data_IF_017153108521
#
_entry.id   IF_017153108521
#
_cell.length_a   1.000
_cell.length_b   1.000
_cell.length_c   1.000
_cell.angle_alpha   90.00
_cell.angle_beta   90.00
_cell.angle_gamma   90.00
#
_symmetry.space_group_name_H-M   'P 1'
#
loop_
_entity.id
_entity.type
_entity.pdbx_description
1 polymer ?
#
# COMPACT_ATOMS: atom_id res chain seq x y z
N UNK A 1 7.95 19.39 -12.58
CA UNK A 1 8.87 18.50 -11.86
C UNK A 1 9.88 18.37 -12.61
N UNK A 2 11.49 18.53 -12.10
CA UNK A 2 12.39 18.92 -12.90
C UNK A 2 12.83 17.25 -13.25
N UNK A 3 13.85 17.36 -14.48
CA UNK A 3 13.71 16.26 -15.04
C UNK A 3 15.29 15.37 -13.99
N UNK A 4 15.22 14.22 -13.72
CA UNK A 4 16.60 13.52 -12.64
C UNK A 4 18.00 13.89 -13.64
N UNK A 5 18.79 15.35 -12.89
CA UNK A 5 19.75 15.97 -12.67
C UNK A 5 20.92 15.08 -13.36
N UNK A 6 21.13 13.68 -13.35
CA UNK A 6 21.91 12.50 -13.55
C UNK A 6 21.83 12.78 -14.78
N UNK A 7 21.10 12.36 -15.68
CA UNK A 7 20.79 12.24 -16.89
C UNK A 7 21.33 13.15 -18.03
N UNK A 8 21.05 14.53 -18.01
CA UNK A 8 21.59 15.49 -18.36
C UNK A 8 23.27 15.65 -18.48
N UNK A 9 23.51 15.17 -17.55
CA UNK A 9 25.24 15.31 -17.27
C UNK A 9 25.96 13.96 -18.17
N UNK A 10 25.35 13.22 -18.86
CA UNK A 10 25.89 12.12 -19.77
C UNK A 10 25.39 12.42 -21.13
N UNK A 11 24.76 13.19 -21.38
CA UNK A 11 24.49 13.05 -22.59
C UNK A 11 23.52 12.01 -22.94
N UNK A 12 22.91 11.28 -22.36
CA UNK A 12 22.09 10.20 -22.51
C UNK A 12 20.33 11.22 -23.40
N UNK A 13 20.61 10.58 -24.08
CA UNK A 13 18.66 11.11 -24.39
C UNK A 13 17.98 10.03 -24.02
N UNK A 14 17.02 10.43 -22.65
CA UNK A 14 15.61 9.90 -22.63
C UNK A 14 15.30 9.06 -23.64
N UNK A 15 14.81 7.71 -23.33
CA UNK A 15 14.07 6.69 -24.19
C UNK A 15 13.19 7.46 -23.73
N UNK A 16 12.43 7.91 -24.96
CA UNK A 16 10.93 8.08 -25.99
C UNK A 16 10.31 7.24 -25.55
N UNK A 17 9.43 6.52 -24.95
CA UNK A 17 8.02 6.13 -24.81
C UNK A 17 7.02 5.98 -24.90
N UNK A 18 6.32 5.96 -26.66
CA UNK A 18 4.79 6.23 -26.59
C UNK A 18 4.08 4.91 -26.30
N UNK A 19 3.24 4.97 -25.62
CA UNK A 19 2.18 3.32 -25.36
C UNK A 19 1.26 3.81 -26.00
N UNK A 20 0.61 3.19 -26.80
CA UNK A 20 -0.65 3.20 -27.84
C UNK A 20 -1.81 2.06 -27.43
N UNK A 21 -2.96 2.25 -26.86
CA UNK A 21 -3.77 1.20 -26.60
C UNK A 21 -5.16 1.52 -27.75
N UNK A 22 -5.58 0.77 -28.25
CA UNK A 22 -6.55 0.46 -29.14
C UNK A 22 -7.52 -0.77 -28.76
N UNK A 23 -8.89 -0.59 -28.52
CA UNK A 23 -10.04 -1.55 -28.05
C UNK A 23 -9.78 -1.92 -27.03
N UNK A 24 -9.21 -1.88 -26.32
CA UNK A 24 -8.97 -2.56 -24.31
C UNK A 24 -10.23 -2.81 -24.06
N UNK A 25 -10.27 -3.84 -24.25
CA UNK A 25 -11.21 -4.26 -23.49
C UNK A 25 -10.65 -5.53 -22.16
N UNK A 26 -10.96 -5.27 -20.40
CA UNK A 26 -10.67 -5.63 -19.46
C UNK A 26 -11.73 -6.48 -19.26
N UNK A 27 -11.64 -7.88 -19.34
CA UNK A 27 -13.22 -8.73 -18.38
C UNK A 27 -12.99 -9.34 -17.11
N UNK A 28 -13.11 -9.48 -16.29
CA UNK A 28 -12.93 -10.27 -15.13
C UNK A 28 -14.31 -11.49 -15.14
N UNK A 29 -13.22 -12.61 -15.12
CA UNK A 29 -14.09 -13.63 -15.12
C UNK A 29 -14.62 -14.24 -12.93
N UNK A 30 -16.03 -13.25 -13.08
CA UNK A 30 -16.42 -13.63 -11.86
C UNK A 30 -16.79 -15.33 -11.59
N UNK A 31 -16.69 -16.20 -11.03
CA UNK A 31 -17.37 -17.42 -10.53
C UNK A 31 -18.60 -16.71 -9.53
N UNK A 32 -19.86 -16.81 -9.81
CA UNK A 32 -20.54 -16.39 -9.31
C UNK A 32 -21.32 -17.99 -7.66
N UNK A 33 -20.07 -17.02 -7.08
CA UNK A 33 -20.65 -17.65 -5.95
C UNK A 33 -21.77 -17.44 -5.14
N UNK A 34 -22.93 -18.11 -5.18
CA UNK A 34 -24.40 -18.19 -4.80
C UNK A 34 -23.81 -18.06 -3.46
N UNK A 35 -23.48 -17.23 -2.98
CA UNK A 35 -23.72 -16.73 -1.30
C UNK A 35 -25.40 -17.30 -0.82
N UNK A 36 -25.59 -18.09 0.31
CA UNK A 36 -26.90 -18.21 1.00
C UNK A 36 -27.88 -16.99 0.51
N UNK A 37 -28.84 -17.55 -0.41
CA UNK A 37 -29.82 -16.27 -0.56
C UNK A 37 -30.51 -16.11 0.64
N UNK A 38 -30.65 -15.08 1.26
CA UNK A 38 -31.59 -14.56 2.70
C UNK A 38 -32.68 -15.97 2.53
N UNK A 39 -33.05 -16.54 3.26
CA UNK A 39 -34.10 -17.57 3.28
C UNK A 39 -35.58 -16.49 3.16
N UNK A 40 -36.14 -16.46 1.82
CA UNK A 40 -37.43 -16.05 1.25
C UNK A 40 -38.34 -17.54 0.91
N UNK A 41 -39.47 -17.74 0.98
CA UNK A 41 -40.19 -18.47 0.97
C UNK A 41 -39.91 -19.65 -0.33
N UNK A 42 -39.96 -17.85 -1.46
CA UNK A 42 -40.01 -18.14 -2.82
C UNK A 42 -38.65 -19.64 -3.54
N UNK A 43 -37.25 -19.48 -2.59
CA UNK A 43 -36.44 -19.98 -2.97
C UNK A 43 -36.14 -21.53 -1.94
N UNK A 44 -37.24 -21.86 -1.58
CA UNK A 44 -37.35 -23.47 -1.36
C UNK A 44 -38.00 -24.21 -2.40
N UNK A 45 -39.17 -23.56 -3.26
CA UNK A 45 -39.67 -24.19 -4.13
C UNK A 45 -38.87 -24.13 -5.47
N UNK A 46 -38.20 -22.66 -5.51
CA UNK A 46 -37.47 -23.50 -7.00
C UNK A 46 -36.42 -24.00 -6.16
N UNK A 47 -35.64 -24.56 -6.01
CA UNK A 47 -34.89 -24.98 -5.77
C UNK A 47 -34.88 -26.88 -5.84
N UNK A 48 -36.08 -27.26 -5.89
CA UNK A 48 -36.42 -28.41 -6.27
C UNK A 48 -36.36 -28.76 -8.10
N UNK A 49 -36.65 -28.01 -8.92
CA UNK A 49 -36.87 -27.49 -10.56
C UNK A 49 -35.14 -27.81 -10.52
N UNK A 50 -34.39 -26.90 -10.26
CA UNK A 50 -33.49 -26.55 -11.21
C UNK A 50 -32.64 -28.01 -10.84
N UNK A 51 -32.63 -28.84 -9.69
CA UNK A 51 -31.65 -30.02 -9.51
C UNK A 51 -31.25 -30.92 -10.94
N UNK A 52 -32.03 -30.64 -11.79
CA UNK A 52 -31.67 -31.68 -13.21
C UNK A 52 -31.13 -30.77 -13.95
N UNK A 53 -30.84 -29.32 -14.05
CA UNK A 53 -30.03 -28.74 -14.42
C UNK A 53 -29.06 -27.95 -14.19
N UNK A 54 -27.78 -28.18 -13.68
CA UNK A 54 -26.68 -27.69 -13.02
C UNK A 54 -25.99 -27.39 -13.96
N UNK A 55 -26.25 -25.96 -14.73
CA UNK A 55 -25.28 -24.77 -15.00
C UNK A 55 -24.56 -23.85 -14.19
N UNK A 56 -23.28 -24.31 -14.45
CA UNK A 56 -22.40 -23.17 -13.65
C UNK A 56 -22.61 -21.72 -14.42
N UNK A 57 -22.95 -20.48 -13.58
CA UNK A 57 -23.06 -19.75 -14.73
C UNK A 57 -22.27 -18.74 -14.47
N UNK A 58 -21.27 -18.76 -15.31
CA UNK A 58 -20.30 -18.07 -15.53
C UNK A 58 -20.81 -16.38 -15.81
N UNK A 59 -20.23 -15.45 -15.16
CA UNK A 59 -20.89 -14.09 -15.28
C UNK A 59 -19.35 -13.23 -15.38
N UNK A 60 -19.26 -12.83 -16.46
CA UNK A 60 -17.60 -11.84 -17.21
C UNK A 60 -18.95 -10.84 -16.16
N UNK A 61 -17.63 -9.84 -15.83
CA UNK A 61 -18.05 -8.24 -15.66
C UNK A 61 -16.80 -7.58 -16.29
N UNK A 62 -17.12 -6.48 -17.75
CA UNK A 62 -16.44 -6.05 -18.41
C UNK A 62 -15.67 -4.69 -17.12
N UNK A 63 -14.55 -4.59 -16.59
CA UNK A 63 -13.65 -3.64 -16.08
C UNK A 63 -13.18 -1.95 -17.48
N UNK A 64 -13.00 -2.88 -18.34
CA UNK A 64 -12.66 -1.48 -19.63
C UNK A 64 -13.04 -2.02 -20.91
N UNK A 65 -14.19 -1.23 -21.31
CA UNK A 65 -15.20 -1.34 -22.42
C UNK A 65 -14.56 -0.32 -23.58
N UNK A 66 -13.57 -0.65 -24.33
CA UNK A 66 -12.86 -0.75 -25.62
C UNK A 66 -11.89 0.64 -25.48
N UNK A 67 -11.49 0.76 -24.32
CA UNK A 67 -10.52 1.86 -24.46
C UNK A 67 -9.43 2.54 -25.40
N UNK A 68 -9.41 3.75 -25.66
CA UNK A 68 -8.83 4.30 -26.81
C UNK A 68 -7.54 4.95 -26.29
N UNK A 69 -6.31 5.08 -26.90
CA UNK A 69 -5.43 6.37 -26.47
C UNK A 69 -4.15 6.44 -26.58
N UNK A 70 -3.22 7.54 -26.61
CA UNK A 70 -2.08 7.40 -26.44
C UNK A 70 -1.22 8.18 -25.18
N UNK A 71 -0.45 7.75 -24.66
CA UNK A 71 0.78 7.95 -24.22
C UNK A 71 1.71 8.66 -24.49
N UNK A 72 2.03 10.33 -24.52
CA UNK A 72 3.06 10.88 -25.21
C UNK A 72 4.30 10.74 -24.10
N UNK A 73 5.50 10.82 -24.99
CA UNK A 73 6.48 10.75 -24.06
C UNK A 73 6.72 12.25 -23.59
N UNK A 74 7.69 12.18 -22.79
CA UNK A 74 8.25 13.77 -22.34
C UNK A 74 6.62 14.72 -21.43
N UNK A 75 6.13 13.70 -21.36
CA UNK A 75 4.49 14.57 -20.61
C UNK A 75 4.10 13.79 -19.36
N UNK A 76 3.57 14.28 -18.39
CA UNK A 76 2.82 13.59 -17.36
C UNK A 76 1.68 13.28 -17.29
N UNK A 77 0.98 12.02 -17.77
CA UNK A 77 -0.29 11.71 -17.34
C UNK A 77 -0.81 11.14 -16.29
N UNK A 78 -1.60 12.49 -16.14
CA UNK A 78 -2.79 12.04 -14.91
C UNK A 78 -3.85 11.33 -15.34
N UNK A 79 -4.12 9.94 -14.50
CA UNK A 79 -5.03 9.40 -14.72
C UNK A 79 -6.59 9.44 -13.32
N UNK A 80 -7.34 10.07 -13.65
CA UNK A 80 -8.40 10.80 -12.72
C UNK A 80 -9.38 10.03 -12.82
N UNK A 81 -10.73 10.07 -12.20
CA UNK A 81 -11.80 9.36 -11.88
C UNK A 81 -12.98 8.86 -10.38
N UNK A 82 -13.73 8.00 -10.33
CA UNK A 82 -14.18 7.93 -8.98
C UNK A 82 -13.63 6.86 -8.67
N UNK A 83 -13.65 5.82 -7.34
CA UNK A 83 -13.21 4.97 -6.89
C UNK A 83 -13.44 3.73 -7.21
N UNK A 84 -13.14 2.69 -7.47
CA UNK A 84 -13.79 1.18 -8.57
C UNK A 84 -14.19 1.40 -9.82
N UNK A 85 -13.58 2.73 -10.77
CA UNK A 85 -13.60 3.14 -11.92
C UNK A 85 -12.54 1.85 -13.11
N UNK A 86 -11.66 1.44 -12.36
CA UNK A 86 -10.91 0.46 -13.21
C UNK A 86 -9.65 1.11 -13.35
N UNK A 87 -9.18 2.06 -12.82
CA UNK A 87 -7.53 2.82 -12.97
C UNK A 87 -6.28 2.06 -12.91
N UNK A 88 -6.21 1.09 -11.89
CA UNK A 88 -5.54 0.28 -11.53
C UNK A 88 -5.41 -0.10 -12.94
N UNK A 89 -7.15 -1.48 -13.09
CA UNK A 89 -6.74 -1.74 -13.95
C UNK A 89 -6.34 -1.17 -15.13
N UNK A 90 -6.54 0.06 -15.60
CA UNK A 90 -5.79 0.41 -17.18
C UNK A 90 -4.45 0.15 -17.02
N UNK A 91 -4.21 0.57 -15.89
CA UNK A 91 -2.43 1.15 -15.84
C UNK A 91 -1.45 -0.49 -15.69
N UNK A 92 -2.27 -1.17 -15.23
CA UNK A 92 -1.59 -2.72 -15.15
C UNK A 92 -2.14 -3.06 -16.48
N UNK A 93 -3.12 -3.06 -17.41
CA UNK A 93 -2.92 -3.89 -18.28
C UNK A 93 -1.93 -2.94 -19.49
N UNK A 94 -1.48 -1.53 -19.49
CA UNK A 94 -1.25 -1.05 -20.07
C UNK A 94 0.49 -1.96 -19.54
N UNK A 95 0.68 -2.06 -18.04
CA UNK A 95 2.21 -2.91 -18.06
C UNK A 95 2.11 -4.30 -18.51
N UNK A 96 1.14 -4.73 -18.88
CA UNK A 96 1.23 -5.99 -19.19
C UNK A 96 1.24 -7.02 -18.01
N UNK A 97 1.12 -6.40 -17.02
CA UNK A 97 0.74 -7.09 -15.69
C UNK A 97 -0.57 -7.41 -15.01
N UNK A 98 -1.58 -7.84 -15.54
CA UNK A 98 -2.51 -8.32 -15.70
C UNK A 98 -2.97 -9.75 -15.12
N UNK A 99 -3.67 -9.72 -14.05
CA UNK A 99 -3.66 -10.91 -13.77
C UNK A 99 -4.34 -12.06 -14.42
N UNK A 100 -4.00 -13.55 -14.39
CA UNK A 100 -4.11 -14.45 -15.66
C UNK A 100 -6.04 -14.87 -15.37
N UNK A 101 -6.63 -14.47 -14.40
CA UNK A 101 -7.81 -14.48 -14.40
C UNK A 101 -8.85 -13.48 -14.80
N UNK A 102 -7.96 -12.43 -15.09
CA UNK A 102 -8.56 -11.56 -15.98
C UNK A 102 -8.61 -11.50 -17.84
N UNK A 103 -9.15 -11.99 -18.57
CA UNK A 103 -8.99 -11.48 -20.04
C UNK A 103 -9.24 -10.34 -20.49
N UNK A 104 -8.03 -9.84 -21.07
CA UNK A 104 -7.78 -9.16 -21.62
C UNK A 104 -7.78 -8.91 -23.94
N UNK A 105 -8.56 -8.28 -24.09
CA UNK A 105 -8.67 -8.29 -25.36
C UNK A 105 -8.29 -6.83 -25.78
N UNK A 106 -7.68 -6.69 -27.06
CA UNK A 106 -7.27 -5.50 -27.86
C UNK A 106 -5.87 -5.07 -28.15
N UNK A 107 -5.19 -3.91 -28.68
CA UNK A 107 -4.10 -3.90 -28.83
C UNK A 107 -3.40 -2.79 -28.05
N UNK A 108 -2.16 -2.98 -27.40
CA UNK A 108 -1.29 -2.10 -26.90
C UNK A 108 0.05 -2.61 -27.34
N UNK A 109 0.46 -1.37 -27.99
CA UNK A 109 2.25 -1.27 -28.46
C UNK A 109 2.93 0.13 -27.72
N UNK A 110 4.24 -0.51 -27.45
CA UNK A 110 5.21 0.61 -27.14
C UNK A 110 6.37 0.84 -28.62
N UNK A 111 6.11 2.37 -29.06
CA UNK A 111 6.88 2.92 -29.99
C UNK A 111 6.76 1.79 -31.02
N UNK A 112 5.44 1.19 -31.45
CA UNK A 112 5.20 0.46 -32.65
C UNK A 112 5.21 -1.07 -32.73
N UNK A 113 5.68 -1.15 -31.29
CA UNK A 113 6.08 -2.81 -30.90
C UNK A 113 4.77 -3.21 -29.76
N UNK A 114 4.58 -4.51 -30.32
CA UNK A 114 3.43 -5.53 -29.25
C UNK A 114 3.71 -5.83 -28.17
N UNK A 115 2.99 -5.17 -27.25
CA UNK A 115 3.48 -6.42 -25.75
C UNK A 115 3.39 -7.30 -25.63
N UNK A 116 3.68 -8.18 -26.84
CA UNK A 116 3.77 -10.15 -27.17
C UNK A 116 5.62 -9.93 -27.90
N UNK A 117 5.79 -9.10 -28.40
CA UNK A 117 7.64 -9.21 -29.16
C UNK A 117 8.46 -8.58 -28.05
N UNK A 118 8.11 -7.91 -27.22
CA UNK A 118 8.85 -6.68 -26.16
C UNK A 118 8.70 -7.40 -24.51
N UNK A 119 9.57 -7.31 -23.49
CA UNK A 119 9.00 -7.63 -22.16
C UNK A 119 9.13 -6.34 -21.31
N UNK A 120 7.94 -6.07 -21.73
CA UNK A 120 7.21 -4.52 -20.93
C UNK A 120 7.68 -4.59 -19.61
N UNK A 121 8.27 -5.40 -18.81
CA UNK A 121 8.47 -5.43 -17.34
C UNK A 121 10.00 -4.56 -17.35
N UNK A 122 10.68 -4.51 -18.48
CA UNK A 122 12.02 -3.65 -18.40
C UNK A 122 11.95 -2.23 -18.70
N UNK A 123 10.85 -1.97 -19.17
CA UNK A 123 10.51 -0.52 -19.75
C UNK A 123 9.38 0.42 -18.68
N UNK A 124 8.37 -0.33 -18.55
CA UNK A 124 7.87 -0.01 -17.55
C UNK A 124 7.32 -0.84 -15.89
N UNK A 125 7.49 -0.03 -15.50
CA UNK A 125 7.25 -0.51 -13.81
C UNK A 125 6.09 0.04 -13.19
N UNK A 126 5.31 -0.78 -13.14
CA UNK A 126 3.78 -0.67 -12.24
C UNK A 126 4.30 -0.53 -10.62
N UNK A 127 4.59 0.40 -9.92
CA UNK A 127 5.11 0.90 -8.58
C UNK A 127 3.67 1.13 -7.83
N UNK A 128 3.18 -0.08 -6.91
CA UNK A 128 1.55 0.15 -6.49
C UNK A 128 2.37 0.27 -4.84
N UNK A 129 1.73 1.55 -4.54
CA UNK A 129 2.60 2.38 -3.01
C UNK A 129 1.09 1.06 -2.16
N UNK A 130 1.73 0.15 -1.57
CA UNK A 130 1.46 -0.68 -0.56
C UNK A 130 1.18 0.31 0.83
N UNK A 131 0.53 -0.26 1.69
CA UNK A 131 0.64 -0.14 3.22
C UNK A 131 2.41 -0.36 3.43
N UNK A 132 2.97 -1.54 3.56
CA UNK A 132 4.09 -2.22 3.93
C UNK A 132 5.29 -1.13 2.76
N UNK A 133 5.20 -0.62 1.85
CA UNK A 133 5.79 0.25 1.32
C UNK A 133 5.75 1.94 2.06
N UNK A 134 4.37 2.07 2.67
CA UNK A 134 4.00 3.31 3.47
C UNK A 134 5.21 3.28 4.69
N UNK A 135 5.10 1.98 5.55
CA UNK A 135 5.58 2.08 6.48
C UNK A 135 7.58 1.64 6.00
N UNK A 136 8.17 1.37 5.14
CA UNK A 136 9.40 1.32 4.98
C UNK A 136 10.02 2.46 4.78
N UNK A 137 8.81 3.51 4.15
CA UNK A 137 9.66 4.75 3.14
C UNK A 137 9.94 5.78 5.37
N UNK A 138 8.41 5.81 5.53
CA UNK A 138 8.56 5.86 7.37
C UNK A 138 9.74 5.78 7.89
N UNK A 139 9.98 4.91 8.09
CA UNK A 139 11.05 4.84 9.03
C UNK A 139 12.18 5.47 8.47
N UNK A 140 12.57 4.99 7.19
CA UNK A 140 14.07 5.61 6.77
C UNK A 140 13.83 7.13 6.87
N UNK A 141 12.79 7.75 6.76
CA UNK A 141 12.85 9.29 7.71
C UNK A 141 13.09 9.37 8.89
N UNK A 142 12.28 8.32 9.59
CA UNK A 142 12.64 8.77 11.03
C UNK A 142 14.37 8.08 11.09
N UNK A 143 14.57 7.05 10.85
CA UNK A 143 16.27 7.23 10.95
C UNK A 143 16.75 7.99 10.66
N UNK A 144 16.84 8.83 9.29
CA UNK A 144 17.25 10.21 9.36
C UNK A 144 17.16 10.96 10.27
N UNK A 145 15.79 11.45 10.67
CA UNK A 145 15.69 11.83 11.68
C UNK A 145 16.65 12.27 13.10
N UNK A 146 16.63 11.10 14.00
CA UNK A 146 17.03 10.32 14.31
C UNK A 146 19.08 10.39 14.20
N UNK A 147 19.04 10.48 13.64
CA UNK A 147 20.83 10.43 13.16
C UNK A 147 21.57 11.95 13.01
N UNK A 148 20.54 13.05 12.75
CA UNK A 148 20.91 14.08 13.32
C UNK A 148 21.36 14.82 14.60
N UNK A 149 22.45 15.58 14.71
CA UNK A 149 22.74 15.87 15.65
C UNK A 149 22.53 17.62 15.70
N UNK A 150 22.13 17.92 17.02
CA UNK A 150 21.73 17.50 18.41
C UNK A 150 20.54 16.33 18.24
N UNK A 151 20.67 15.51 18.97
CA UNK A 151 19.43 14.76 19.25
C UNK A 151 18.14 15.41 19.45
N UNK A 152 16.97 15.43 18.57
CA UNK A 152 15.91 15.89 18.73
C UNK A 152 14.21 14.74 19.70
N UNK A 153 14.35 15.49 20.97
CA UNK A 153 13.26 14.06 22.09
C UNK A 153 11.68 14.17 21.22
N UNK A 154 11.46 15.12 20.14
CA UNK A 154 10.63 14.74 19.53
C UNK A 154 10.43 13.62 18.47
N UNK A 155 11.53 13.70 17.50
CA UNK A 155 11.76 12.84 16.51
C UNK A 155 12.28 11.61 17.29
N UNK A 156 12.28 11.10 18.59
CA UNK A 156 12.64 10.24 19.02
C UNK A 156 11.09 9.21 19.57
N UNK A 157 10.65 10.20 20.42
CA UNK A 157 9.18 9.72 20.38
C UNK A 157 8.38 9.30 19.18
N UNK A 158 8.56 10.54 18.41
CA UNK A 158 7.46 9.80 17.13
C UNK A 158 8.26 8.90 16.55
N UNK A 159 9.36 8.68 16.30
CA UNK A 159 9.87 7.45 15.59
C UNK A 159 9.25 6.29 17.20
N UNK A 160 9.96 6.05 17.80
CA UNK A 160 9.32 5.45 19.07
C UNK A 160 7.66 4.50 18.79
N UNK A 161 6.87 5.32 19.07
CA UNK A 161 5.38 5.35 18.48
C UNK A 161 5.37 4.55 17.26
N UNK A 162 6.20 5.05 16.12
CA UNK A 162 6.11 4.12 14.91
C UNK A 162 6.33 3.02 14.89
N UNK A 163 7.57 2.25 15.68
CA UNK A 163 8.20 1.35 15.99
C UNK A 163 6.92 0.12 16.92
N UNK A 164 6.48 0.90 17.96
CA UNK A 164 5.31 0.50 18.32
C UNK A 164 4.12 0.09 17.59
N UNK A 165 3.60 1.10 17.25
CA UNK A 165 1.94 1.09 16.24
C UNK A 165 2.00 0.26 14.86
N UNK A 166 3.35 0.05 14.29
CA UNK A 166 3.95 0.25 12.60
C UNK A 166 4.50 -1.14 12.84
N UNK A 167 5.31 -1.46 13.29
CA UNK A 167 6.84 -2.66 13.66
C UNK A 167 6.24 -3.46 14.68
N UNK A 168 5.57 -3.36 15.73
CA UNK A 168 5.29 -4.31 16.56
C UNK A 168 6.58 -4.65 17.62
N UNK A 169 7.34 -3.72 17.18
CA UNK A 169 9.18 -3.63 17.73
C UNK A 169 9.11 -3.01 19.09
N UNK A 170 8.46 -3.84 20.72
CA UNK A 170 8.15 -3.39 21.41
C UNK A 170 9.96 -2.81 22.32
N UNK A 171 10.62 -3.56 22.14
CA UNK A 171 12.02 -3.24 22.85
C UNK A 171 12.66 -2.16 22.08
N UNK A 172 12.76 -2.00 20.75
CA UNK A 172 13.30 -0.72 20.22
C UNK A 172 12.75 0.33 20.25
N UNK A 173 11.05 0.16 20.26
CA UNK A 173 10.48 1.36 20.85
C UNK A 173 10.72 1.81 22.25
N UNK A 174 10.79 0.72 23.33
CA UNK A 174 10.90 1.49 24.63
C UNK A 174 12.57 2.34 24.73
N UNK A 175 12.97 1.72 24.18
CA UNK A 175 14.43 1.99 24.13
C UNK A 175 15.05 3.94 23.60
N UNK A 176 14.05 4.06 22.32
CA UNK A 176 13.40 5.16 21.56
C UNK A 176 13.32 5.94 22.74
N UNK A 177 11.87 6.14 23.81
CA UNK A 177 11.28 6.35 24.52
C UNK A 177 12.14 7.03 25.73
N UNK A 178 12.89 6.20 26.49
CA UNK A 178 13.88 6.79 27.18
C UNK A 178 14.97 7.87 26.52
N UNK A 179 15.18 7.32 25.41
CA UNK A 179 16.09 8.38 25.08
C UNK A 179 15.76 9.74 24.86
N UNK A 180 14.35 9.72 24.48
CA UNK A 180 13.39 10.65 23.92
C UNK A 180 13.84 11.64 25.48
N UNK A 181 13.65 10.33 26.69
CA UNK A 181 12.98 11.34 28.35
C UNK A 181 14.46 11.55 28.44
N UNK A 182 15.75 11.40 28.07
CA UNK A 182 17.03 11.66 28.36
C UNK A 182 17.79 12.92 27.84
N UNK A 183 17.18 13.32 25.92
CA UNK A 183 17.46 14.36 25.53
C UNK A 183 16.58 15.39 25.83
N UNK A 184 15.47 15.75 26.68
CA UNK A 184 14.69 16.65 27.35
C UNK A 184 13.76 15.88 28.67
N UNK A 185 14.31 15.87 29.52
CA UNK A 185 13.73 15.48 30.98
C UNK A 185 12.64 16.60 31.51
N UNK A 186 12.68 17.81 31.46
CA UNK A 186 11.79 18.74 31.84
C UNK A 186 10.69 18.77 31.22
N UNK A 187 10.09 18.30 30.07
CA UNK A 187 9.22 18.13 29.23
C UNK A 187 8.29 16.67 29.40
N UNK A 188 7.01 16.62 30.63
CA UNK A 188 6.64 15.82 30.83
C UNK A 188 5.35 14.99 29.07
N UNK A 189 5.63 15.64 28.37
CA UNK A 189 4.94 15.06 27.23
C UNK A 189 5.79 13.54 26.46
N UNK A 190 6.33 13.73 27.08
CA UNK A 190 7.37 12.15 26.69
C UNK A 190 7.14 11.15 27.54
N UNK A 191 7.44 11.63 28.86
CA UNK A 191 7.21 10.74 30.02
C UNK A 191 5.51 10.20 29.95
N UNK A 192 4.79 10.80 29.12
CA UNK A 192 2.92 11.15 28.86
C UNK A 192 2.97 9.51 27.83
N UNK A 193 3.95 9.79 26.82
CA UNK A 193 4.15 8.95 25.80
C UNK A 193 4.61 7.63 26.18
N UNK A 194 5.56 7.75 27.12
CA UNK A 194 6.14 6.13 27.87
C UNK A 194 5.21 5.81 28.59
N UNK A 195 4.42 6.35 29.31
CA UNK A 195 3.72 5.68 30.37
C UNK A 195 2.28 5.39 29.55
N UNK A 196 1.97 6.17 28.27
CA UNK A 196 1.16 5.77 27.28
C UNK A 196 1.18 4.16 26.95
N UNK A 197 2.16 4.19 26.31
CA UNK A 197 3.30 2.79 25.71
C UNK A 197 2.84 1.70 26.79
N UNK A 198 3.61 1.97 28.08
CA UNK A 198 3.55 0.86 28.44
C UNK A 198 2.36 0.01 29.35
N UNK A 199 1.15 1.28 29.56
CA UNK A 199 -0.19 0.93 29.29
C UNK A 199 -0.68 0.09 28.90
N UNK A 200 -0.60 -0.11 27.47
CA UNK A 200 -0.94 -0.77 26.60
C UNK A 200 0.34 -2.12 25.75
N UNK A 201 1.21 -1.86 26.27
CA UNK A 201 1.97 -3.44 26.61
C UNK A 201 1.92 -4.22 27.52
N UNK A 202 1.63 -3.81 28.40
CA UNK A 202 1.17 -4.98 29.82
C UNK A 202 2.40 -5.19 30.11
N UNK A 203 3.54 -4.60 30.66
CA UNK A 203 4.56 -5.05 30.65
C UNK A 203 4.36 -5.85 32.06
N UNK A 204 4.01 -7.33 32.57
CA UNK A 204 3.56 -7.81 33.72
C UNK A 204 4.71 -7.85 34.42
N UNK A 205 5.97 -7.00 34.46
CA UNK A 205 6.82 -7.01 35.73
C UNK A 205 7.33 -5.52 35.76
N UNK A 206 7.19 -4.66 35.30
CA UNK A 206 7.25 -3.09 35.25
C UNK A 206 6.72 -2.01 36.38
N UNK A 207 5.80 -2.69 36.94
CA UNK A 207 5.09 -2.14 38.21
C UNK A 207 6.26 -1.84 39.58
N UNK A 208 7.14 -0.38 39.21
CA UNK A 208 8.22 -0.32 40.50
C UNK A 208 7.51 -0.76 41.55
N UNK A 209 7.64 -1.38 42.84
CA UNK A 209 7.49 -1.16 44.23
C UNK A 209 7.71 -0.08 44.78
N UNK A 210 6.86 0.79 44.80
CA UNK A 210 6.83 1.61 45.67
C UNK A 210 7.38 1.10 46.97
N UNK A 211 8.86 0.95 47.22
CA UNK A 211 9.77 1.10 48.55
C UNK A 211 8.56 2.06 49.63
N UNK A 212 7.93 1.33 50.34
CA UNK A 212 7.32 1.93 51.50
C UNK A 212 8.45 2.17 52.43
N UNK A 213 9.31 2.93 52.43
CA UNK A 213 10.33 3.20 53.66
C UNK A 213 10.26 4.71 53.82
N UNK A 214 9.90 5.95 54.20
CA UNK A 214 10.55 5.58 55.88
C UNK A 214 9.37 5.70 57.38
N UNK A 215 9.12 5.02 57.79
CA UNK A 215 8.53 4.87 59.23
C UNK A 215 9.34 6.09 60.07
N UNK A 216 8.87 7.63 60.16
CA UNK A 216 9.39 8.60 60.89
C UNK A 216 9.31 7.65 62.47
N UNK A 217 10.05 7.41 63.40
CA UNK A 217 9.66 6.91 64.30
C UNK A 217 10.93 8.00 65.48
N UNK A 218 10.31 9.21 66.00
CA UNK A 218 11.03 9.64 66.95
C UNK A 218 9.90 10.61 67.68
#
# INVERSE_FOLDING_TARGET
MPIPRIFCRVGLELPTIEVRFSDLFVEAECEVVYGKPIPTLWNAIASRISRVMCLKKEKSISILNGVNGIIRPKRMTLLLGPPSCGKTSLLLALAGRLDHSLKTTGNVSYNGHLLSEFVPEKTSNYVKKTRKNKRKIAEEYFKRAVGVEPKDAEALSKYATFLWRARDDLWAAEENFLEAIDADPTNSFYAANYANFLWNTGGDETCFPLDESHEDNI
#
